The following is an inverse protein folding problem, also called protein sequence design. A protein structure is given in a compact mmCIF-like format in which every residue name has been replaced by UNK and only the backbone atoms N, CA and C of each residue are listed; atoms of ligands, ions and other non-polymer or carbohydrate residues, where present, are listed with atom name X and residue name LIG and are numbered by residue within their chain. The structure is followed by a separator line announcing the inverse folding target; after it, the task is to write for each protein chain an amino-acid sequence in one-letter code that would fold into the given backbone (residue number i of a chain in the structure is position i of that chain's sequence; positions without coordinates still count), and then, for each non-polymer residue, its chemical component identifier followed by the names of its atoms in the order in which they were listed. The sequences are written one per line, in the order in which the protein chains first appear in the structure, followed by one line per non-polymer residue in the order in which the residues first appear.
data_IF_468758887313
#
_entry.id   IF_468758887313
#
_cell.length_a   1.000
_cell.length_b   1.000
_cell.length_c   1.000
_cell.angle_alpha   90.00
_cell.angle_beta   90.00
_cell.angle_gamma   90.00
#
_symmetry.space_group_name_H-M   'P 1'
#
loop_
_entity.id
_entity.type
_entity.pdbx_description
1 polymer ?
#
# COMPACT_ATOMS: atom_id res chain seq x y z
N UNK A 1 -40.78 12.77 -11.71
CA UNK A 1 -39.66 13.45 -11.14
C UNK A 1 -39.15 13.01 -9.77
N UNK A 2 -38.34 11.97 -10.08
CA UNK A 2 -37.61 11.12 -8.31
C UNK A 2 -36.48 12.76 -7.93
N UNK A 3 -37.04 12.70 -6.87
CA UNK A 3 -36.32 13.70 -5.99
C UNK A 3 -35.00 12.58 -5.57
N UNK A 4 -33.75 12.71 -6.08
CA UNK A 4 -32.61 12.42 -5.34
C UNK A 4 -32.29 12.09 -4.11
N UNK A 5 -32.62 11.79 -3.45
CA UNK A 5 -32.16 11.74 -2.19
C UNK A 5 -30.81 12.44 -1.74
N UNK A 6 -30.48 13.71 -1.07
CA UNK A 6 -28.69 13.84 -1.06
C UNK A 6 -27.86 13.19 -0.47
N UNK A 7 -27.14 12.63 -1.14
CA UNK A 7 -26.06 11.36 -0.64
C UNK A 7 -25.61 12.07 1.01
N UNK A 8 -25.06 11.29 1.93
CA UNK A 8 -24.81 11.05 2.83
C UNK A 8 -23.74 12.29 3.53
N UNK A 9 -23.55 12.75 4.40
CA UNK A 9 -22.27 14.17 4.66
C UNK A 9 -21.22 13.13 4.12
N UNK A 10 -20.92 12.55 4.91
CA UNK A 10 -19.59 11.85 4.61
C UNK A 10 -19.03 11.31 2.97
N UNK A 11 -20.11 11.07 2.15
CA UNK A 11 -20.18 10.58 0.52
C UNK A 11 -19.94 12.09 0.43
N UNK A 12 -20.78 13.02 0.23
CA UNK A 12 -20.15 14.56 0.01
C UNK A 12 -18.93 15.08 0.68
N UNK A 13 -18.20 15.26 1.49
CA UNK A 13 -16.57 15.09 1.46
C UNK A 13 -16.21 14.37 1.00
N UNK A 14 -16.17 13.19 0.69
CA UNK A 14 -15.19 12.14 0.23
C UNK A 14 -15.09 12.64 -1.86
N UNK A 15 -16.16 12.70 -2.23
CA UNK A 15 -16.86 13.32 -3.63
C UNK A 15 -16.07 14.76 -3.66
N UNK A 16 -16.34 15.95 -2.65
CA UNK A 16 -15.70 16.90 -3.02
C UNK A 16 -13.84 16.60 -2.62
N UNK A 17 -13.39 16.01 -1.87
CA UNK A 17 -11.84 15.49 -2.04
C UNK A 17 -11.38 15.21 -3.39
N UNK A 18 -12.06 14.47 -3.78
CA UNK A 18 -11.76 13.49 -5.38
C UNK A 18 -11.70 14.17 -5.95
N UNK A 19 -12.74 15.17 -6.30
CA UNK A 19 -13.14 16.17 -7.44
C UNK A 19 -11.32 17.22 -7.20
N UNK A 20 -11.22 17.51 -6.25
CA UNK A 20 -10.22 18.60 -5.57
C UNK A 20 -8.52 18.08 -5.85
N UNK A 21 -8.49 16.62 -5.37
CA UNK A 21 -7.71 15.93 -6.33
C UNK A 21 -7.29 15.70 -7.83
N UNK A 22 -8.23 15.60 -8.67
CA UNK A 22 -8.42 15.48 -9.89
C UNK A 22 -7.93 16.71 -10.27
N UNK A 23 -8.86 17.98 -10.03
CA UNK A 23 -8.03 19.18 -10.41
C UNK A 23 -7.04 19.53 -10.51
N UNK A 24 -6.18 19.38 -9.10
CA UNK A 24 -4.75 19.50 -8.77
C UNK A 24 -3.71 18.08 -9.70
N UNK A 25 -4.32 17.56 -10.13
CA UNK A 25 -3.76 16.82 -10.50
C UNK A 25 -3.85 17.02 -12.38
N UNK A 26 -4.57 17.51 -12.69
CA UNK A 26 -4.89 18.10 -14.26
C UNK A 26 -4.64 19.68 -14.43
N UNK A 27 -4.66 20.51 -13.43
CA UNK A 27 -3.56 21.92 -13.11
C UNK A 27 -2.28 21.71 -13.40
N UNK A 28 -1.73 20.48 -12.82
CA UNK A 28 -0.25 20.04 -12.68
C UNK A 28 0.19 19.31 -13.94
N UNK A 29 -0.59 18.89 -15.27
CA UNK A 29 -0.58 18.02 -16.70
C UNK A 29 -0.41 16.69 -16.51
N UNK A 30 -1.08 16.00 -15.19
CA UNK A 30 -0.48 14.62 -14.88
C UNK A 30 -2.08 13.89 -16.08
N UNK A 31 -1.43 12.94 -17.22
CA UNK A 31 -1.78 12.41 -18.21
C UNK A 31 -2.51 12.93 -19.52
N UNK A 32 -2.42 14.03 -19.20
CA UNK A 32 -2.26 15.31 -20.23
C UNK A 32 -1.55 15.64 -21.52
N UNK A 33 -0.42 15.37 -21.23
CA UNK A 33 0.83 15.43 -22.16
C UNK A 33 0.72 14.95 -23.63
N UNK A 34 1.19 15.62 -24.49
CA UNK A 34 1.32 15.23 -25.88
C UNK A 34 1.70 13.90 -26.16
N UNK A 35 2.45 13.60 -25.17
CA UNK A 35 3.10 11.74 -25.69
C UNK A 35 1.96 11.16 -25.31
N UNK A 36 2.05 9.67 -25.61
CA UNK A 36 1.63 8.44 -24.92
C UNK A 36 2.53 7.30 -24.49
N UNK A 37 2.25 6.91 -23.37
CA UNK A 37 2.40 5.64 -22.97
C UNK A 37 1.59 4.33 -23.51
N UNK A 38 1.73 3.77 -24.43
CA UNK A 38 1.43 2.66 -25.23
C UNK A 38 2.14 1.13 -24.93
N UNK A 39 1.03 1.10 -23.99
CA UNK A 39 1.28 -0.80 -23.87
C UNK A 39 0.56 -1.53 -24.48
N UNK A 40 1.27 -2.82 -25.10
CA UNK A 40 1.02 -3.09 -26.41
C UNK A 40 0.93 -5.09 -25.57
N UNK A 41 -0.18 -5.03 -24.89
CA UNK A 41 -0.17 -6.63 -24.57
C UNK A 41 -0.75 -7.68 -24.78
N UNK A 42 -0.17 -8.91 -24.60
CA UNK A 42 -0.74 -10.28 -24.56
C UNK A 42 -1.27 -10.87 -23.62
N UNK A 43 -2.38 -11.18 -23.69
CA UNK A 43 -3.29 -11.88 -22.89
C UNK A 43 -2.57 -12.95 -22.01
N UNK A 44 -2.07 -14.01 -22.72
CA UNK A 44 -0.67 -15.08 -21.94
C UNK A 44 0.70 -14.57 -21.58
N UNK A 45 0.73 -13.22 -21.56
CA UNK A 45 2.00 -12.57 -21.15
C UNK A 45 1.47 -11.63 -20.40
N UNK A 46 0.46 -10.85 -19.28
CA UNK A 46 0.00 -10.21 -19.58
C UNK A 46 0.92 -9.49 -17.92
N UNK A 47 1.01 -9.88 -17.17
CA UNK A 47 1.79 -9.82 -15.92
C UNK A 47 3.20 -9.01 -16.27
N UNK A 48 3.98 -10.32 -17.30
CA UNK A 48 5.53 -9.65 -17.46
C UNK A 48 5.73 -9.22 -18.53
N UNK A 49 4.61 -9.24 -19.51
CA UNK A 49 4.90 -7.98 -20.36
C UNK A 49 4.51 -6.67 -20.44
N UNK A 50 3.93 -6.88 -19.20
CA UNK A 50 3.42 -5.25 -18.71
C UNK A 50 4.28 -4.66 -17.50
N UNK A 51 5.65 -5.96 -17.21
CA UNK A 51 6.33 -5.05 -16.07
C UNK A 51 7.48 -4.78 -17.33
N UNK A 52 7.84 -5.46 -17.94
CA UNK A 52 8.72 -5.08 -19.04
C UNK A 52 8.69 -3.76 -19.67
N UNK A 53 7.57 -3.49 -20.06
CA UNK A 53 7.19 -2.07 -20.46
C UNK A 53 6.73 -0.47 -19.78
N UNK A 54 6.54 -0.96 -18.67
CA UNK A 54 5.96 -0.37 -17.69
C UNK A 54 7.02 0.51 -16.69
N UNK A 55 8.77 -0.68 -16.74
CA UNK A 55 9.39 -0.53 -16.11
C UNK A 55 9.98 0.55 -17.31
N UNK A 56 10.67 -0.04 -18.31
CA UNK A 56 11.10 1.00 -19.06
C UNK A 56 10.97 2.60 -19.57
N UNK A 57 9.52 2.64 -18.85
CA UNK A 57 9.15 4.47 -19.17
C UNK A 57 9.80 4.76 -17.99
N UNK A 58 10.16 6.39 -18.44
CA UNK A 58 10.59 7.25 -17.80
C UNK A 58 9.30 7.54 -16.79
N UNK A 59 10.32 8.15 -15.24
CA UNK A 59 8.88 8.86 -14.50
C UNK A 59 8.05 10.16 -14.82
N UNK A 60 9.47 10.71 -15.66
CA UNK A 60 8.36 12.22 -16.24
C UNK A 60 7.03 11.38 -17.64
N UNK A 61 7.24 10.36 -18.53
CA UNK A 61 6.17 9.94 -19.48
C UNK A 61 5.09 9.29 -18.35
N UNK A 62 5.76 8.52 -17.94
CA UNK A 62 4.50 8.23 -16.86
C UNK A 62 3.66 9.11 -16.14
N UNK A 63 4.21 10.12 -15.61
CA UNK A 63 3.14 11.35 -15.22
C UNK A 63 2.37 11.59 -16.30
N UNK A 64 3.23 12.28 -16.90
CA UNK A 64 2.57 12.89 -18.05
C UNK A 64 1.41 12.88 -18.90
N UNK A 65 2.03 11.54 -19.89
CA UNK A 65 1.68 11.10 -21.16
C UNK A 65 0.02 10.29 -20.70
N UNK A 66 -0.54 10.33 -21.88
CA UNK A 66 -1.47 9.39 -21.80
C UNK A 66 -1.76 8.23 -22.13
N UNK A 67 -2.24 7.61 -21.41
CA UNK A 67 -2.57 5.97 -21.61
C UNK A 67 -3.25 5.07 -22.43
N UNK A 68 -2.57 4.55 -23.12
CA UNK A 68 -3.05 3.83 -24.20
C UNK A 68 -3.21 1.82 -24.45
N UNK A 69 -3.57 1.29 -24.08
CA UNK A 69 -3.12 0.18 -24.14
C UNK A 69 -4.30 -0.63 -25.74
N UNK A 70 -3.54 -1.55 -25.35
CA UNK A 70 -3.92 -2.83 -27.09
C UNK A 70 -3.41 -4.02 -26.87
N UNK A 71 -4.40 -4.76 -26.69
CA UNK A 71 -4.02 -6.39 -26.66
C UNK A 71 -4.24 -6.67 -28.18
N UNK A 72 -2.90 -7.49 -28.16
CA UNK A 72 -2.53 -8.05 -29.56
C UNK A 72 -4.00 -8.97 -30.18
N UNK A 73 -4.00 -8.69 -31.35
CA UNK A 73 -5.04 -8.98 -32.23
C UNK A 73 -6.81 -8.89 -32.03
N UNK A 74 -6.52 -7.58 -31.39
CA UNK A 74 -7.79 -7.26 -30.97
C UNK A 74 -8.24 -5.72 -31.69
N UNK A 75 -8.86 -5.54 -32.45
CA UNK A 75 -8.95 -4.35 -32.84
C UNK A 75 -9.99 -3.59 -32.00
N UNK A 76 -9.37 -2.48 -31.28
CA UNK A 76 -10.25 -1.70 -30.81
C UNK A 76 -11.14 -0.38 -31.10
N UNK A 77 -12.27 -0.57 -31.42
CA UNK A 77 -13.06 0.12 -31.55
C UNK A 77 -13.38 1.74 -30.32
N UNK A 78 -13.19 0.89 -29.13
CA UNK A 78 -13.02 1.99 -28.01
C UNK A 78 -11.78 2.29 -27.38
N UNK A 79 -11.39 3.68 -27.26
CA UNK A 79 -9.93 3.30 -26.26
C UNK A 79 -9.97 3.30 -24.78
N UNK A 80 -11.30 3.49 -24.13
CA UNK A 80 -11.20 3.13 -22.71
C UNK A 80 -11.22 1.56 -21.98
N UNK A 81 -12.69 0.54 -23.23
CA UNK A 81 -12.95 -0.69 -23.07
C UNK A 81 -11.53 -1.12 -22.82
N UNK A 82 -10.65 -1.34 -23.42
CA UNK A 82 -9.29 -2.29 -23.18
C UNK A 82 -8.74 -1.80 -22.53
N UNK A 83 -8.40 -0.43 -21.74
CA UNK A 83 -7.84 0.04 -20.45
C UNK A 83 -8.96 -0.82 -19.16
N UNK A 84 -9.82 -0.15 -19.06
CA UNK A 84 -10.59 -0.76 -18.05
C UNK A 84 -10.55 -2.41 -17.58
N UNK A 85 -10.48 -3.09 -18.52
CA UNK A 85 -9.98 -4.45 -18.83
C UNK A 85 -8.14 -4.96 -18.38
N UNK A 86 -7.98 -4.34 -18.75
CA UNK A 86 -6.87 -4.11 -18.64
C UNK A 86 -5.81 -4.19 -17.19
N UNK A 87 -6.63 -2.83 -16.68
CA UNK A 87 -6.51 -3.12 -15.13
C UNK A 87 -7.02 -3.84 -14.15
N UNK A 88 -8.11 -4.29 -14.51
CA UNK A 88 -9.02 -5.74 -13.75
C UNK A 88 -8.12 -6.69 -13.75
N UNK A 89 -7.92 -7.07 -15.20
CA UNK A 89 -6.95 -8.46 -15.26
C UNK A 89 -5.71 -8.46 -14.91
N UNK A 90 -5.08 -7.33 -14.77
CA UNK A 90 -3.36 -6.95 -14.37
C UNK A 90 -4.03 -7.01 -12.73
N UNK A 91 -4.68 -6.54 -12.28
CA UNK A 91 -4.50 -6.64 -10.89
C UNK A 91 -5.10 -8.02 -10.02
N UNK A 92 -5.49 -9.06 -10.97
CA UNK A 92 -6.17 -10.31 -10.05
C UNK A 92 -4.66 -11.21 -10.58
N UNK A 93 -4.00 -10.47 -11.41
CA UNK A 93 -2.83 -11.26 -11.57
C UNK A 93 -1.17 -10.50 -10.57
N UNK A 94 -1.31 -9.68 -10.74
CA UNK A 94 -0.46 -9.04 -9.78
C UNK A 94 -0.45 -9.28 -8.11
N UNK A 95 -1.97 -9.18 -7.85
CA UNK A 95 -1.76 -9.03 -6.29
C UNK A 95 -2.58 -10.93 -6.02
N UNK A 96 -2.21 -12.04 -6.90
CA UNK A 96 -2.40 -12.98 -6.56
C UNK A 96 -1.71 -13.50 -5.51
N UNK A 97 -2.20 -14.29 -4.16
CA UNK A 97 -1.02 -14.75 -3.61
C UNK A 97 0.04 -15.99 -4.06
N UNK A 98 -0.35 -16.44 -4.90
CA UNK A 98 0.39 -17.24 -5.60
C UNK A 98 1.55 -16.86 -6.31
N UNK A 99 2.24 -15.77 -5.90
CA UNK A 99 3.28 -15.07 -6.94
C UNK A 99 4.07 -14.78 -5.47
N UNK A 100 3.76 -15.33 -4.25
CA UNK A 100 5.01 -14.48 -3.24
C UNK A 100 5.03 -13.35 -3.19
N UNK A 101 4.36 -12.72 -3.92
CA UNK A 101 4.73 -11.04 -3.48
C UNK A 101 3.58 -10.55 -2.63
N UNK A 102 2.54 -10.93 -2.46
CA UNK A 102 1.38 -10.72 -1.61
C UNK A 102 0.68 -11.59 -1.02
N UNK A 103 -0.17 -11.46 -0.16
CA UNK A 103 -0.80 -12.81 0.49
C UNK A 103 -2.10 -11.69 0.92
N UNK A 104 -3.07 -12.67 1.41
CA UNK A 104 -4.43 -12.10 2.25
C UNK A 104 -4.21 -12.12 3.31
N UNK A 105 -4.58 -10.73 4.32
CA UNK A 105 -4.35 -10.62 5.47
C UNK A 105 -4.75 -11.62 6.78
N UNK A 106 -6.26 -12.13 6.36
CA UNK A 106 -6.92 -13.04 7.23
C UNK A 106 -7.51 -14.05 6.41
N UNK A 107 -7.99 -15.28 6.79
CA UNK A 107 -8.64 -16.64 6.54
C UNK A 107 -10.35 -16.01 5.88
N UNK A 108 -10.40 -14.94 6.57
CA UNK A 108 -11.97 -14.40 5.95
C UNK A 108 -11.80 -13.23 5.20
N UNK A 109 -10.99 -12.81 5.19
CA UNK A 109 -10.68 -11.03 4.46
C UNK A 109 -10.26 -11.27 3.47
N UNK A 110 -10.73 -10.85 2.12
CA UNK A 110 -10.03 -10.56 1.39
C UNK A 110 -9.42 -9.66 0.40
N UNK A 111 -8.75 -8.88 1.80
CA UNK A 111 -7.68 -7.84 1.72
C UNK A 111 -6.60 -8.34 1.79
N UNK A 112 -5.72 -7.76 0.93
CA UNK A 112 -4.49 -8.09 0.50
C UNK A 112 -3.28 -6.94 1.40
N UNK A 113 -2.29 -7.72 1.68
CA UNK A 113 -0.53 -7.53 1.93
C UNK A 113 0.05 -7.79 1.25
N UNK A 114 1.16 -7.08 1.51
CA UNK A 114 2.60 -7.29 1.22
C UNK A 114 3.41 -8.61 2.09
N UNK A 115 3.27 -9.96 1.46
CA UNK A 115 4.43 -10.77 2.37
C UNK A 115 5.40 -10.97 2.42
N UNK A 116 5.59 -10.99 4.14
CA UNK A 116 7.14 -11.41 3.95
C UNK A 116 7.73 -12.23 3.71
N UNK A 117 6.98 -13.32 2.87
CA UNK A 117 7.91 -14.68 2.07
C UNK A 117 8.09 -13.98 0.40
N UNK A 118 7.96 -12.44 0.63
CA UNK A 118 8.54 -11.95 -0.91
C UNK A 118 9.77 -11.47 -1.03
N UNK A 119 10.64 -11.61 0.33
CA UNK A 119 12.06 -11.59 0.36
C UNK A 119 12.91 -12.74 -0.28
N UNK A 120 11.75 -13.97 -0.79
CA UNK A 120 12.38 -14.70 -1.41
C UNK A 120 11.97 -15.41 -2.72
N UNK A 121 11.81 -13.85 -3.25
CA UNK A 121 11.00 -13.98 -4.75
C UNK A 121 12.30 -13.21 -5.11
N UNK A 122 12.43 -13.75 -6.40
CA UNK A 122 13.99 -13.44 -7.13
C UNK A 122 13.27 -11.67 -7.78
N UNK A 123 14.26 -10.60 -7.60
CA UNK A 123 13.93 -9.50 -7.89
C UNK A 123 12.64 -9.06 -7.57
N UNK A 124 12.32 -8.67 -6.02
CA UNK A 124 10.99 -8.59 -5.66
C UNK A 124 11.08 -7.18 -5.67
N UNK A 125 12.22 -6.43 -4.81
CA UNK A 125 11.70 -4.91 -5.24
C UNK A 125 11.66 -4.48 -6.34
N UNK A 126 12.09 -4.50 -7.32
CA UNK A 126 11.45 -4.31 -8.54
C UNK A 126 9.77 -4.44 -9.09
N UNK A 127 9.50 -5.59 -8.53
CA UNK A 127 8.04 -6.27 -8.25
C UNK A 127 7.33 -4.81 -7.74
N UNK A 128 8.10 -4.99 -6.66
CA UNK A 128 7.37 -3.97 -5.84
C UNK A 128 7.26 -2.60 -6.09
N UNK A 129 8.06 -1.85 -7.11
CA UNK A 129 8.30 -0.84 -7.82
C UNK A 129 7.63 -0.77 -8.75
N UNK A 130 7.36 -2.03 -9.52
CA UNK A 130 5.94 -1.92 -10.61
C UNK A 130 4.89 -2.09 -10.39
N UNK A 131 4.53 -2.70 -8.98
CA UNK A 131 3.55 -2.77 -8.24
C UNK A 131 3.02 -1.08 -7.95
N UNK A 132 3.75 -1.05 -7.20
CA UNK A 132 4.03 1.03 -7.16
C UNK A 132 3.44 2.27 -8.34
N UNK A 133 3.61 1.73 -9.56
CA UNK A 133 3.92 2.12 -10.80
C UNK A 133 2.31 2.07 -11.14
N UNK A 134 1.77 0.64 -11.01
CA UNK A 134 0.31 0.39 -11.98
C UNK A 134 -0.64 1.23 -10.93
N UNK A 135 0.06 1.07 -9.24
CA UNK A 135 -1.08 1.94 -8.49
C UNK A 135 -1.24 3.44 -8.75
N UNK A 136 -0.14 4.01 -8.91
CA UNK A 136 -0.33 5.76 -9.42
C UNK A 136 -0.67 5.81 -10.69
N UNK A 137 -0.47 4.88 -11.66
CA UNK A 137 -1.26 4.95 -13.04
C UNK A 137 -2.67 4.56 -12.98
N UNK A 138 -2.86 3.84 -12.44
CA UNK A 138 -4.37 3.58 -12.21
C UNK A 138 -5.05 4.94 -11.17
N UNK A 139 -4.94 5.66 -10.69
CA UNK A 139 -5.20 6.76 -9.93
C UNK A 139 -5.13 7.67 -10.64
N UNK A 140 -3.68 8.08 -11.87
CA UNK A 140 -3.80 9.60 -12.53
C UNK A 140 -4.89 8.94 -13.69
N UNK A 141 -5.18 8.03 -13.87
CA UNK A 141 -5.91 7.85 -15.25
C UNK A 141 -7.56 7.15 -14.85
N UNK A 142 -7.58 7.14 -13.53
CA UNK A 142 -9.20 6.73 -13.15
C UNK A 142 -9.63 5.28 -13.03
N UNK A 143 -8.35 4.67 -13.06
CA UNK A 143 -8.77 3.21 -13.19
C UNK A 143 -9.65 2.67 -11.99
N UNK A 144 -10.15 1.29 -11.93
CA UNK A 144 -10.38 0.71 -10.69
C UNK A 144 -9.90 -0.63 -11.13
N UNK A 145 -9.19 -1.23 -9.78
CA UNK A 145 -8.46 -1.84 -10.01
C UNK A 145 -9.30 -3.28 -9.08
N UNK A 146 -9.51 -4.74 -9.16
CA UNK A 146 -10.15 -5.60 -8.28
C UNK A 146 -8.85 -6.24 -7.04
N UNK A 147 -8.49 -5.22 -6.74
CA UNK A 147 -7.61 -5.88 -4.98
C UNK A 147 -8.52 -4.60 -4.03
N UNK A 148 -8.39 -5.11 -2.89
CA UNK A 148 -8.49 -4.28 -1.61
C UNK A 148 -7.74 -4.46 -1.04
N UNK A 149 -6.94 -3.40 -0.15
CA UNK A 149 -6.03 -3.12 0.39
C UNK A 149 -6.07 -3.37 2.01
N UNK A 150 -5.31 -3.65 2.91
CA UNK A 150 -5.15 -3.55 4.35
C UNK A 150 -5.26 -2.25 4.61
N UNK A 151 -5.64 -1.77 5.34
CA UNK A 151 -5.67 -0.17 6.15
C UNK A 151 -4.07 0.46 6.45
N UNK A 152 -3.19 -0.39 6.81
CA UNK A 152 -1.42 0.04 7.07
C UNK A 152 -0.99 -0.22 5.38
N UNK A 153 -1.83 -0.62 4.35
CA UNK A 153 -1.24 -0.38 3.16
C UNK A 153 -1.83 0.99 2.68
N UNK A 154 -3.08 1.68 2.70
CA UNK A 154 -3.53 2.50 2.29
C UNK A 154 -2.31 3.64 2.66
N UNK A 155 -2.06 3.65 4.51
CA UNK A 155 -1.37 4.43 5.08
C UNK A 155 -0.09 4.52 5.01
N UNK A 156 0.51 3.38 4.56
CA UNK A 156 2.01 3.65 3.93
C UNK A 156 2.06 4.06 2.49
N UNK A 157 1.46 4.02 1.63
CA UNK A 157 0.89 4.72 0.55
C UNK A 157 0.98 6.35 1.21
N UNK A 158 0.03 7.03 2.28
CA UNK A 158 -0.28 8.08 2.16
C UNK A 158 0.87 8.81 3.17
N UNK A 159 2.13 7.60 3.96
CA UNK A 159 3.29 8.21 4.77
C UNK A 159 2.34 8.38 5.64
N UNK A 160 1.04 7.46 6.13
CA UNK A 160 0.72 8.25 7.94
C UNK A 160 0.60 6.87 8.52
N UNK A 161 1.53 7.67 10.08
CA UNK A 161 1.81 6.24 11.14
C UNK A 161 0.74 5.47 11.13
N UNK A 162 0.78 4.10 11.83
CA UNK A 162 0.14 3.33 12.29
C UNK A 162 -0.24 3.12 13.44
N UNK A 163 -1.57 2.87 13.62
CA UNK A 163 -2.11 2.83 15.29
C UNK A 163 -2.50 1.61 15.87
N UNK A 164 -2.88 1.73 17.14
CA UNK A 164 -3.29 0.20 17.20
C UNK A 164 -4.79 0.02 16.53
N UNK A 165 -5.53 1.29 16.02
CA UNK A 165 -6.73 0.25 15.61
C UNK A 165 -6.61 -0.12 13.99
N UNK A 166 -4.82 -0.12 13.97
CA UNK A 166 -5.14 -0.88 12.73
C UNK A 166 -4.43 -2.18 12.86
N UNK A 167 -4.28 -2.89 13.92
CA UNK A 167 -4.36 -4.25 13.95
C UNK A 167 -5.06 -4.86 14.34
N UNK A 168 -6.75 -4.25 14.60
CA UNK A 168 -8.06 -5.29 14.69
C UNK A 168 -8.48 -6.29 14.07
N UNK A 169 -7.90 -5.48 12.42
CA UNK A 169 -8.05 -6.77 11.14
C UNK A 169 -7.12 -7.59 10.91
N UNK A 170 -5.82 -6.98 11.81
CA UNK A 170 -4.72 -7.75 11.12
C UNK A 170 -4.37 -8.58 12.25
N UNK A 171 -4.25 -8.28 12.77
CA UNK A 171 -4.05 -9.51 14.40
C UNK A 171 -4.92 -9.19 15.56
N UNK A 172 -6.36 -9.83 15.68
CA UNK A 172 -6.95 -9.01 16.17
C UNK A 172 -6.62 -10.18 18.22
N UNK A 173 -5.91 -11.22 18.33
CA UNK A 173 -5.08 -11.37 19.94
C UNK A 173 -4.03 -9.90 20.02
N UNK A 174 -3.16 -9.83 19.11
CA UNK A 174 -2.46 -8.83 19.28
C UNK A 174 -3.00 -7.72 19.72
N UNK A 175 -3.84 -7.34 18.99
CA UNK A 175 -4.43 -6.10 19.07
C UNK A 175 -5.13 -5.85 20.67
N UNK A 176 -5.70 -7.44 21.16
CA UNK A 176 -6.38 -7.47 22.32
C UNK A 176 -5.09 -7.38 23.45
N UNK A 177 -4.20 -7.77 23.61
CA UNK A 177 -2.73 -7.72 24.24
C UNK A 177 -2.57 -6.06 24.46
N UNK A 178 -2.46 -5.71 23.23
CA UNK A 178 -1.85 -4.31 23.58
C UNK A 178 -3.06 -3.29 24.07
N UNK A 179 -4.11 -3.27 23.54
CA UNK A 179 -5.31 -2.30 24.21
C UNK A 179 -5.90 -2.86 25.78
N UNK A 180 -5.72 -4.08 26.25
CA UNK A 180 -5.46 -4.05 27.59
C UNK A 180 -4.32 -4.02 28.27
N UNK A 181 -3.67 -3.93 27.58
CA UNK A 181 -2.17 -3.01 28.07
C UNK A 181 -2.47 -1.45 28.58
N UNK A 182 -3.14 -0.84 27.20
CA UNK A 182 -3.18 0.32 27.22
C UNK A 182 -4.33 0.95 28.09
N UNK A 183 -5.66 0.15 28.91
CA UNK A 183 -6.49 0.61 29.51
C UNK A 183 -6.35 0.07 30.70
N UNK A 184 -4.94 -0.76 31.38
CA UNK A 184 -5.00 -1.19 32.59
C UNK A 184 -3.76 -1.19 32.90
N UNK A 185 -3.39 -0.78 34.46
CA UNK A 185 -2.42 -0.36 34.89
C UNK A 185 -1.22 -1.85 35.19
N UNK A 186 0.05 -1.67 34.64
CA UNK A 186 1.13 -2.99 34.42
C UNK A 186 2.12 -3.00 35.60
N UNK A 187 2.01 -1.93 36.46
CA UNK A 187 3.21 -2.09 37.62
C UNK A 187 2.87 -3.76 38.06
N UNK A 188 4.24 -3.84 38.46
CA UNK A 188 4.52 -5.51 38.90
C UNK A 188 3.33 -6.80 38.26
N UNK A 189 2.75 -6.62 36.64
CA UNK A 189 2.09 -7.19 36.46
C UNK A 189 2.94 -7.57 35.11
N UNK A 190 3.42 -7.04 34.57
CA UNK A 190 4.57 -7.54 33.39
C UNK A 190 5.61 -6.92 33.56
N UNK A 191 6.95 -7.70 33.28
CA UNK A 191 8.28 -7.89 33.52
C UNK A 191 8.54 -7.44 32.07
N UNK A 192 8.54 -5.97 31.16
CA UNK A 192 8.79 -5.59 29.80
C UNK A 192 10.38 -5.34 30.08
N UNK A 193 10.74 -5.39 28.46
CA UNK A 193 11.77 -4.30 28.23
C UNK A 193 10.58 -3.75 26.44
N UNK A 194 11.80 -2.67 26.61
CA UNK A 194 11.34 -2.45 24.71
C UNK A 194 12.63 -3.28 24.06
N UNK A 195 12.07 -4.56 24.02
CA UNK A 195 12.43 -5.85 23.12
C UNK A 195 11.18 -6.76 22.30
N UNK A 196 11.36 -7.58 21.69
CA UNK A 196 10.48 -8.07 20.63
C UNK A 196 10.86 -9.67 20.50
N UNK A 197 10.61 -10.60 21.08
CA UNK A 197 10.96 -12.17 20.45
C UNK A 197 10.49 -12.20 18.95
N UNK A 198 11.23 -12.42 18.12
CA UNK A 198 11.06 -12.23 16.18
C UNK A 198 11.86 -14.02 15.92
N UNK A 199 10.75 -14.74 15.45
CA UNK A 199 10.84 -16.27 14.91
C UNK A 199 11.84 -15.91 13.47
N UNK A 200 12.70 -16.01 13.01
CA UNK A 200 13.60 -15.55 12.26
C UNK A 200 14.23 -17.14 11.74
N UNK A 201 13.82 -17.74 10.95
CA UNK A 201 14.34 -18.84 10.13
C UNK A 201 14.30 -20.34 11.01
N UNK A 202 13.09 -20.05 11.91
CA UNK A 202 13.13 -20.96 13.26
C UNK A 202 13.84 -20.78 14.19
N UNK A 203 14.75 -19.50 14.27
CA UNK A 203 14.81 -19.40 15.50
C UNK A 203 14.96 -18.10 16.16
N UNK A 204 14.33 -18.16 17.72
CA UNK A 204 13.82 -17.22 18.11
C UNK A 204 14.68 -15.75 18.59
N UNK A 205 15.24 -14.63 17.76
CA UNK A 205 15.79 -13.89 17.86
C UNK A 205 14.77 -12.29 19.05
N UNK A 206 15.77 -11.72 20.15
CA UNK A 206 15.39 -10.68 20.47
C UNK A 206 15.49 -9.73 19.72
N UNK A 207 14.96 -8.97 19.26
CA UNK A 207 15.08 -7.08 19.14
C UNK A 207 14.88 -6.20 19.50
N UNK A 208 15.77 -5.19 19.96
CA UNK A 208 15.02 -3.56 20.10
C UNK A 208 13.99 -3.33 19.25
N UNK A 209 13.17 -3.15 20.29
CA UNK A 209 12.38 -1.97 19.57
C UNK A 209 12.51 -0.08 19.11
N UNK A 210 13.56 0.38 20.28
CA UNK A 210 14.45 1.34 20.26
C UNK A 210 15.77 1.03 20.48
N UNK A 211 16.83 2.29 20.60
CA UNK A 211 18.39 2.33 20.85
C UNK A 211 18.53 2.19 22.40
N UNK A 212 18.86 1.07 22.50
CA UNK A 212 19.26 0.72 24.22
C UNK A 212 18.01 -0.26 24.68
N UNK A 213 17.07 -0.63 24.15
CA UNK A 213 15.56 -1.00 24.67
C UNK A 213 15.89 -1.90 25.75
N UNK A 214 16.70 -3.03 25.04
CA UNK A 214 16.57 -4.39 26.28
C UNK A 214 17.12 -3.43 27.57
N UNK A 215 17.56 -2.54 27.97
CA UNK A 215 18.04 -1.61 29.22
C UNK A 215 16.92 -1.27 30.12
N UNK A 216 15.30 -1.13 28.94
CA UNK A 216 14.56 0.16 29.27
C UNK A 216 13.43 -0.52 30.14
N UNK A 217 13.09 -0.41 31.04
CA UNK A 217 11.86 -1.64 31.48
C UNK A 217 10.35 -0.43 30.95
N UNK A 218 9.61 -1.44 30.57
CA UNK A 218 7.93 -1.01 30.40
C UNK A 218 7.58 -0.41 31.75
N UNK A 219 6.87 0.91 32.05
CA UNK A 219 6.14 1.22 33.17
C UNK A 219 4.99 1.91 32.57
N UNK A 220 4.15 2.31 33.63
CA UNK A 220 2.79 3.45 33.46
C UNK A 220 2.99 4.54 32.25
N UNK A 221 4.17 5.44 32.75
CA UNK A 221 4.78 6.60 32.04
C UNK A 221 5.34 6.15 30.88
N UNK A 222 5.65 4.98 30.60
CA UNK A 222 6.31 4.72 29.00
C UNK A 222 5.42 3.92 28.15
N UNK A 223 4.91 3.21 28.47
CA UNK A 223 3.56 1.96 28.21
C UNK A 223 3.18 2.42 26.72
N UNK A 224 2.63 3.98 26.83
CA UNK A 224 2.39 4.28 25.32
C UNK A 224 3.19 4.24 24.30
N UNK A 225 4.58 4.93 24.68
CA UNK A 225 5.63 4.57 23.72
C UNK A 225 5.90 3.06 23.51
N UNK A 226 5.66 2.10 24.21
CA UNK A 226 5.67 0.86 23.67
C UNK A 226 5.13 0.40 23.26
N UNK A 227 3.54 0.54 23.30
CA UNK A 227 2.46 0.00 22.65
C UNK A 227 2.60 0.83 20.92
N UNK A 228 2.91 1.99 20.92
CA UNK A 228 3.54 2.68 19.72
C UNK A 228 4.25 1.88 18.52
N UNK A 229 5.54 1.61 19.52
CA UNK A 229 6.32 0.57 18.73
C UNK A 229 6.20 -0.98 18.38
N UNK A 230 5.59 -1.38 19.28
CA UNK A 230 4.76 -2.60 18.67
C UNK A 230 3.97 -3.01 17.68
N UNK A 231 3.03 -2.05 17.66
CA UNK A 231 2.36 -1.40 16.49
C UNK A 231 3.14 -1.30 15.53
N UNK A 232 4.07 -0.43 15.36
CA UNK A 232 5.05 -0.39 14.08
C UNK A 232 5.80 -1.72 13.70
N UNK A 233 6.44 -2.29 14.85
CA UNK A 233 7.09 -3.18 14.18
C UNK A 233 5.98 -4.16 13.76
N UNK A 234 5.27 -4.72 14.38
CA UNK A 234 3.73 -5.83 13.70
C UNK A 234 3.14 -5.80 12.50
N UNK A 235 3.50 -4.60 12.12
CA UNK A 235 2.78 -4.06 10.81
C UNK A 235 4.20 -3.98 9.37
N UNK A 236 4.90 -3.34 10.30
CA UNK A 236 6.50 -3.33 9.54
C UNK A 236 7.64 -4.58 9.11
N UNK A 237 7.45 -5.65 10.02
CA UNK A 237 8.15 -6.85 10.56
C UNK A 237 8.01 -7.69 8.95
N UNK A 238 9.44 -8.02 8.34
CA UNK A 238 9.95 -8.43 7.14
C UNK A 238 9.33 -8.34 5.97
N UNK A 239 8.87 -6.55 5.82
CA UNK A 239 8.29 -5.71 4.48
C UNK A 239 8.47 -4.73 4.41
N UNK A 240 9.98 -4.15 5.17
CA UNK A 240 9.78 -2.90 5.38
C UNK A 240 10.45 -2.36 3.89
N UNK A 241 11.47 -3.52 3.39
CA UNK A 241 11.81 -2.92 1.82
C UNK A 241 11.22 -2.83 0.93
N UNK A 242 9.94 -3.87 0.78
CA UNK A 242 9.28 -4.08 -0.01
C UNK A 242 7.92 -2.87 0.08
N UNK A 243 7.89 -2.51 1.07
CA UNK A 243 6.97 -1.46 1.21
C UNK A 243 7.76 -0.11 0.89
N UNK A 244 8.72 0.28 1.01
CA UNK A 244 9.61 0.81 0.59
C UNK A 244 10.04 1.28 -1.15
N UNK A 245 10.11 0.08 -1.58
CA UNK A 245 9.87 -0.19 -3.51
C UNK A 245 8.70 0.17 -3.58
N UNK A 246 7.68 -0.35 -2.70
CA UNK A 246 6.66 0.28 -3.78
C UNK A 246 5.91 1.29 -3.71
N UNK A 247 6.42 2.11 -2.73
CA UNK A 247 5.73 3.44 -2.29
C UNK A 247 6.68 4.54 -3.03
N UNK A 248 8.24 4.08 -3.39
CA UNK A 248 9.04 4.66 -4.48
C UNK A 248 8.09 4.06 -5.78
N UNK A 249 8.04 3.30 -6.22
CA UNK A 249 7.10 3.10 -7.42
C UNK A 249 5.91 4.14 -7.78
N UNK A 250 5.39 3.98 -6.64
CA UNK A 250 4.02 4.74 -6.93
C UNK A 250 4.29 6.66 -6.70
N UNK A 251 5.20 6.88 -5.95
CA UNK A 251 5.64 8.61 -5.68
C UNK A 251 6.65 8.91 -6.92
N UNK A 252 7.09 7.41 -8.19
CA UNK A 252 7.08 8.40 -9.49
C UNK A 252 6.31 8.44 -10.39
N UNK A 253 5.34 7.79 -10.21
CA UNK A 253 4.21 8.47 -10.85
C UNK A 253 3.17 8.80 -10.52
N UNK A 254 2.65 9.40 -8.64
CA UNK A 254 1.71 10.25 -8.66
C UNK A 254 2.14 10.97 -7.29
N UNK A 255 3.40 12.19 -7.55
CA UNK A 255 3.83 13.16 -6.85
C UNK A 255 3.15 14.32 -5.77
N UNK A 256 1.63 14.23 -6.51
CA UNK A 256 1.36 15.35 -4.97
C UNK A 256 0.32 14.73 -3.98
N UNK A 257 0.75 13.67 -3.32
CA UNK A 257 0.30 13.65 -2.06
C UNK A 257 1.90 13.83 -1.78
N UNK A 258 2.84 13.70 -2.11
CA UNK A 258 3.95 14.02 -1.21
C UNK A 258 4.27 14.87 -0.62
N UNK A 259 3.36 15.80 -0.73
CA UNK A 259 3.38 17.30 -0.03
C UNK A 259 2.25 17.25 1.31
N UNK A 260 2.12 16.31 1.80
CA UNK A 260 0.90 16.10 2.39
C UNK A 260 2.08 15.75 3.95
N UNK A 261 3.29 15.76 4.18
CA UNK A 261 3.95 15.66 5.64
C UNK A 261 3.58 16.57 6.45
N UNK A 262 3.37 15.84 7.67
CA UNK A 262 3.66 16.26 8.96
C UNK A 262 5.40 16.62 9.11
N UNK A 263 4.90 17.49 9.38
CA UNK A 263 6.91 17.81 9.41
C UNK A 263 6.47 17.23 11.13
N UNK A 264 7.83 16.08 11.29
CA UNK A 264 8.42 15.40 12.18
C UNK A 264 8.89 14.06 11.41
N UNK A 265 10.13 13.52 12.01
CA UNK A 265 10.91 13.76 13.28
C UNK A 265 12.15 14.53 12.55
N UNK A 266 13.41 15.14 13.16
CA UNK A 266 14.52 14.72 13.92
C UNK A 266 14.97 14.20 15.16
#
# INVERSE_FOLDING_TARGET
MSRARAPAPYRRDFEAKLRNFYRKLEAKGYGQGPGKIKLIVRRDHLLEGTFNQVMAYSRKELQRNKLYITFIGEEGLDYSGPSREFFFLLSQELFNPYYGLFEYSANDTYTVQISPMSAFVENHLEWFRFSGRILGLALIHQYLLDAFFTRPFYKALLRLATDLSDLEYLDEEFHQSLQWMKDNDITDVLDLTFTVNEEVFGQVTERELKSGGAHINVTEKNKKEYIDRMVKWRVERGVVQQTEALVRGFYEVEQTLSGQQPLAMA
#
